data_IF_105791879490
#
_entry.id   IF_105791879490
#
_cell.length_a   1.000
_cell.length_b   1.000
_cell.length_c   1.000
_cell.angle_alpha   90.00
_cell.angle_beta   90.00
_cell.angle_gamma   90.00
#
_symmetry.space_group_name_H-M   'P 1'
#
loop_
_entity.id
_entity.type
_entity.pdbx_description
1 polymer ?
#
# COMPACT_ATOMS: atom_id res chain seq x y z
N UNK A 1 -12.80 25.64 -7.85
CA UNK A 1 -13.83 24.67 -7.01
C UNK A 1 -13.69 23.27 -7.87
N UNK A 2 -14.46 23.36 -9.22
CA UNK A 2 -14.53 22.66 -10.33
C UNK A 2 -12.97 21.57 -10.44
N UNK A 3 -11.82 22.48 -10.65
CA UNK A 3 -10.86 21.43 -10.88
C UNK A 3 -10.02 20.77 -9.53
N UNK A 4 -9.93 21.42 -8.78
CA UNK A 4 -9.69 20.64 -7.69
C UNK A 4 -10.02 19.52 -6.87
N UNK A 5 -11.65 19.59 -7.42
CA UNK A 5 -12.09 18.10 -7.26
C UNK A 5 -11.98 17.25 -8.40
N UNK A 6 -11.98 17.81 -9.35
CA UNK A 6 -11.27 17.08 -10.80
C UNK A 6 -10.32 15.79 -10.45
N UNK A 7 -9.10 16.78 -9.67
CA UNK A 7 -7.57 16.46 -9.80
C UNK A 7 -7.59 15.39 -8.19
N UNK A 8 -8.67 15.89 -7.20
CA UNK A 8 -8.55 14.37 -5.97
C UNK A 8 -9.22 13.27 -6.51
N UNK A 9 -10.42 13.11 -7.37
CA UNK A 9 -11.10 12.26 -7.99
C UNK A 9 -9.79 11.17 -9.26
N UNK A 10 -8.61 11.68 -9.67
CA UNK A 10 -8.21 11.15 -10.31
C UNK A 10 -7.03 10.73 -9.45
N UNK A 11 -6.46 11.39 -8.62
CA UNK A 11 -5.72 10.84 -7.46
C UNK A 11 -6.35 9.50 -6.77
N UNK A 12 -7.43 10.03 -6.42
CA UNK A 12 -7.82 8.60 -6.09
C UNK A 12 -8.60 7.57 -6.59
N UNK A 13 -8.79 7.44 -8.00
CA UNK A 13 -9.05 6.34 -8.61
C UNK A 13 -7.72 5.38 -8.97
N UNK A 14 -6.76 6.44 -9.32
CA UNK A 14 -4.96 5.68 -9.29
C UNK A 14 -4.90 5.17 -8.45
N UNK A 15 -5.02 5.68 -7.33
CA UNK A 15 -4.61 4.89 -6.03
C UNK A 15 -5.62 3.86 -5.66
N UNK A 16 -7.03 4.17 -5.30
CA UNK A 16 -7.73 2.96 -5.30
C UNK A 16 -7.77 1.73 -6.70
N UNK A 17 -7.12 2.17 -7.76
CA UNK A 17 -7.38 1.17 -8.88
C UNK A 17 -6.09 0.38 -8.71
N UNK A 18 -4.73 0.43 -8.44
CA UNK A 18 -3.88 -0.40 -7.80
C UNK A 18 -3.72 -1.24 -7.00
N UNK A 19 -4.57 -0.78 -5.79
CA UNK A 19 -4.48 -1.14 -4.81
C UNK A 19 -5.47 -2.54 -4.58
N UNK A 20 -6.77 -2.33 -5.56
CA UNK A 20 -7.61 -3.17 -5.74
C UNK A 20 -7.53 -4.33 -6.71
N UNK A 21 -6.08 -4.06 -7.60
CA UNK A 21 -5.51 -4.75 -8.68
C UNK A 21 -4.38 -5.55 -7.23
N UNK A 22 -4.16 -4.82 -6.44
CA UNK A 22 -3.20 -5.44 -5.70
C UNK A 22 -3.85 -6.50 -4.41
N UNK A 23 -5.22 -6.02 -4.11
CA UNK A 23 -5.91 -6.77 -3.12
C UNK A 23 -6.33 -8.16 -3.83
N UNK A 24 -6.74 -8.10 -5.20
CA UNK A 24 -6.80 -9.30 -6.28
C UNK A 24 -5.90 -10.39 -6.24
N UNK A 25 -4.60 -9.92 -6.58
CA UNK A 25 -3.56 -10.60 -6.79
C UNK A 25 -3.38 -10.93 -5.29
N UNK A 26 -3.06 -10.80 -4.26
CA UNK A 26 -2.40 -11.48 -2.91
C UNK A 26 -3.78 -12.14 -2.06
N UNK A 27 -4.92 -12.27 -2.36
CA UNK A 27 -6.19 -12.70 -2.27
C UNK A 27 -5.82 -14.27 -3.14
N UNK A 28 -5.28 -14.23 -4.38
CA UNK A 28 -5.57 -15.55 -5.46
C UNK A 28 -4.14 -15.96 -4.77
N UNK A 29 -3.30 -15.23 -4.24
CA UNK A 29 -2.00 -15.83 -4.10
C UNK A 29 -2.39 -17.00 -2.45
N UNK A 30 -3.17 -15.97 -1.55
CA UNK A 30 -3.48 -16.71 -0.33
C UNK A 30 -4.71 -18.24 -0.76
N UNK A 31 -5.44 -18.01 -1.50
CA UNK A 31 -5.73 -18.62 -2.13
C UNK A 31 -5.35 -20.05 -2.57
N UNK A 32 -4.17 -19.67 -3.22
CA UNK A 32 -3.34 -20.86 -4.06
C UNK A 32 -2.58 -21.68 -3.12
N UNK A 33 -2.25 -20.90 -1.81
CA UNK A 33 -1.50 -21.77 -0.81
C UNK A 33 -2.73 -22.56 -0.25
N UNK A 34 -3.63 -22.85 -0.32
CA UNK A 34 -5.08 -23.72 0.26
C UNK A 34 -5.48 -23.35 2.11
N UNK A 35 -5.24 -22.05 1.94
CA UNK A 35 -6.12 -21.20 2.84
C UNK A 35 -7.32 -21.31 2.79
N UNK A 36 -8.83 -22.42 2.58
CA UNK A 36 -10.06 -22.05 2.36
C UNK A 36 -10.69 -20.77 2.12
N UNK A 37 -10.50 -19.81 3.53
CA UNK A 37 -11.59 -18.48 3.51
C UNK A 37 -10.30 -17.43 3.82
N UNK A 38 -8.96 -17.48 3.66
CA UNK A 38 -7.89 -16.16 4.01
C UNK A 38 -8.08 -15.33 2.99
N UNK A 39 -8.18 -15.63 1.63
CA UNK A 39 -8.16 -15.26 0.12
C UNK A 39 -9.39 -14.45 0.27
N UNK A 40 -10.76 -14.38 0.57
CA UNK A 40 -11.30 -13.34 0.58
C UNK A 40 -11.67 -12.52 1.70
N UNK A 41 -10.94 -12.53 2.54
CA UNK A 41 -10.59 -12.12 3.94
C UNK A 41 -9.72 -10.92 3.52
N UNK A 42 -8.40 -12.10 3.23
CA UNK A 42 -7.29 -10.83 2.63
C UNK A 42 -7.87 -9.52 1.60
N UNK A 43 -8.67 -9.95 0.80
CA UNK A 43 -9.36 -8.92 -0.46
C UNK A 43 -9.90 -8.19 -0.23
N UNK A 44 -10.94 -8.52 1.24
CA UNK A 44 -11.64 -7.82 1.68
C UNK A 44 -10.97 -6.54 2.36
N UNK A 45 -10.46 -6.70 3.75
CA UNK A 45 -9.53 -6.48 4.34
C UNK A 45 -8.25 -5.10 3.23
N UNK A 46 -7.46 -5.90 2.62
CA UNK A 46 -6.55 -4.74 1.24
C UNK A 46 -7.41 -3.42 1.17
N UNK A 47 -9.14 -3.77 0.38
CA UNK A 47 -9.65 -3.16 0.21
C UNK A 47 -10.08 -2.00 0.93
N UNK A 48 -10.59 -2.47 2.25
CA UNK A 48 -11.14 -1.31 2.98
C UNK A 48 -10.15 -0.78 3.39
N UNK A 49 -9.17 -1.04 3.83
CA UNK A 49 -7.36 -0.44 4.07
C UNK A 49 -7.41 0.55 3.08
N UNK A 50 -7.11 0.25 1.68
CA UNK A 50 -7.05 0.95 0.29
C UNK A 50 -8.00 1.92 0.20
N UNK A 51 -9.42 1.49 0.69
CA UNK A 51 -10.35 2.81 0.36
C UNK A 51 -9.94 4.21 1.39
N UNK A 52 -9.99 3.97 2.75
CA UNK A 52 -9.45 4.81 3.31
C UNK A 52 -8.13 4.98 3.32
N UNK A 53 -7.00 4.87 2.84
CA UNK A 53 -5.77 4.91 2.72
C UNK A 53 -5.57 6.00 1.00
N UNK A 54 -6.19 5.76 0.15
CA UNK A 54 -6.86 6.35 -1.23
C UNK A 54 -7.11 7.53 -1.06
N UNK A 55 -8.24 7.83 0.26
CA UNK A 55 -8.72 9.07 0.55
C UNK A 55 -8.36 9.67 1.30
N UNK A 56 -7.35 9.35 1.85
CA UNK A 56 -6.56 10.17 2.34
C UNK A 56 -5.31 10.57 1.82
N UNK A 57 -4.80 9.27 1.27
CA UNK A 57 -3.55 9.95 0.23
C UNK A 57 -4.14 11.18 -0.99
N UNK A 58 -4.94 10.85 -1.50
CA UNK A 58 -5.82 11.41 -2.26
C UNK A 58 -5.61 13.12 -1.95
N UNK A 59 -6.37 12.96 -0.84
CA UNK A 59 -6.29 14.61 -0.33
C UNK A 59 -4.70 15.08 -0.48
N UNK A 60 -3.73 14.35 0.33
CA UNK A 60 -2.67 14.28 0.69
C UNK A 60 -1.51 15.41 -0.95
N UNK A 61 -1.63 14.43 -1.77
CA UNK A 61 -1.49 14.51 -2.82
C UNK A 61 -2.04 15.86 -3.13
N UNK A 62 -3.13 16.52 -3.31
CA UNK A 62 -4.03 18.07 -3.62
C UNK A 62 -2.75 19.08 -2.73
N UNK A 63 -3.33 18.56 -1.28
CA UNK A 63 -2.21 19.98 -0.54
C UNK A 63 -0.91 19.91 -0.90
N UNK A 64 0.22 18.87 -1.06
CA UNK A 64 1.22 18.51 -1.66
C UNK A 64 1.33 18.93 -3.26
N UNK A 65 0.31 18.93 -3.69
CA UNK A 65 0.52 19.81 -5.54
C UNK A 65 1.46 18.75 -5.92
N UNK A 66 1.33 17.63 -5.71
CA UNK A 66 1.91 16.30 -6.58
C UNK A 66 1.25 16.05 -7.61
N UNK A 67 1.93 15.24 -8.59
CA UNK A 67 1.33 14.89 -10.12
C UNK A 67 0.86 13.28 -9.78
N UNK A 68 0.36 13.38 -11.43
CA UNK A 68 -0.69 12.26 -11.30
C UNK A 68 0.72 11.07 -11.19
N UNK A 69 1.83 11.24 -11.52
CA UNK A 69 2.68 10.32 -12.02
C UNK A 69 3.27 9.73 -10.20
N UNK A 70 3.85 11.35 -9.62
CA UNK A 70 4.04 10.79 -8.42
C UNK A 70 2.97 9.90 -7.47
N UNK A 71 1.55 10.29 -7.67
CA UNK A 71 0.60 9.42 -7.05
C UNK A 71 0.98 7.78 -7.46
N UNK A 72 0.98 7.43 -8.86
CA UNK A 72 1.21 6.31 -9.27
C UNK A 72 2.34 5.48 -8.94
N UNK A 73 3.20 6.04 -8.69
CA UNK A 73 5.26 5.46 -8.73
C UNK A 73 4.60 4.98 -6.59
N UNK A 74 4.09 6.32 -5.85
CA UNK A 74 4.21 5.83 -4.58
C UNK A 74 3.44 4.26 -4.19
N UNK A 75 2.22 4.63 -4.90
CA UNK A 75 1.31 3.42 -4.86
C UNK A 75 1.38 1.96 -5.39
N UNK A 76 1.98 2.36 -6.48
CA UNK A 76 2.48 1.15 -7.25
C UNK A 76 3.77 0.45 -6.11
N UNK A 77 4.92 1.08 -5.85
CA UNK A 77 5.86 0.60 -5.00
C UNK A 77 5.00 -0.15 -3.38
N UNK A 78 3.97 0.51 -3.08
CA UNK A 78 3.23 -0.21 -1.64
C UNK A 78 2.64 -1.23 -2.27
N UNK A 79 1.74 -1.11 -3.63
CA UNK A 79 1.58 -2.28 -4.37
C UNK A 79 2.24 -3.74 -4.96
N UNK A 80 3.37 -3.37 -4.95
CA UNK A 80 4.86 -4.07 -5.13
C UNK A 80 5.13 -4.83 -3.58
N UNK A 81 5.70 -4.01 -2.71
CA UNK A 81 5.65 -4.02 -1.55
C UNK A 81 4.47 -5.14 -0.70
N UNK A 82 3.26 -5.13 -0.84
CA UNK A 82 2.34 -5.84 -0.13
C UNK A 82 2.17 -7.11 -0.97
N UNK A 83 2.51 -7.30 -2.42
CA UNK A 83 2.43 -8.58 -3.28
C UNK A 83 3.80 -9.17 -2.61
N UNK A 84 4.90 -8.73 -2.67
CA UNK A 84 6.14 -8.84 -2.25
C UNK A 84 6.41 -9.58 -0.49
N UNK A 85 5.78 -8.68 0.39
CA UNK A 85 4.88 -9.54 1.90
C UNK A 85 4.32 -10.53 1.77
N UNK A 86 3.15 -10.28 1.31
CA UNK A 86 2.21 -11.69 0.82
C UNK A 86 2.73 -12.92 0.44
N UNK A 87 3.71 -12.82 -0.41
CA UNK A 87 4.43 -14.38 -0.92
C UNK A 87 5.66 -14.63 -0.16
N UNK A 88 6.10 -13.51 0.59
CA UNK A 88 7.24 -14.23 1.66
C UNK A 88 6.92 -14.80 2.71
N UNK A 89 5.96 -14.26 3.43
CA UNK A 89 4.65 -15.02 4.44
C UNK A 89 4.42 -16.36 3.86
N UNK A 90 4.27 -16.65 2.73
CA UNK A 90 3.97 -18.05 2.23
C UNK A 90 5.11 -19.23 2.13
N UNK A 91 5.99 -18.18 1.38
CA UNK A 91 6.84 -19.07 1.07
C UNK A 91 8.01 -19.23 1.87
N UNK A 92 8.16 -18.43 3.09
CA UNK A 92 9.17 -18.71 4.14
C UNK A 92 9.05 -20.07 4.79
N UNK A 93 9.59 -20.89 5.64
CA UNK A 93 9.29 -22.80 6.11
C UNK A 93 9.09 -22.10 7.52
N UNK A 94 7.91 -22.54 7.23
CA UNK A 94 7.82 -22.81 8.84
C UNK A 94 7.38 -24.19 9.46
N UNK A 95 7.93 -24.60 10.76
CA UNK A 95 8.08 -26.18 11.48
C UNK A 95 8.31 -25.95 12.90
N UNK A 96 7.65 -27.00 13.45
CA UNK A 96 7.64 -26.87 14.95
C UNK A 96 9.06 -27.11 15.32
N UNK A 97 9.57 -26.28 16.42
CA UNK A 97 11.14 -26.32 16.78
C UNK A 97 11.76 -25.44 15.86
N UNK A 98 11.31 -24.62 14.89
CA UNK A 98 12.22 -23.85 14.10
C UNK A 98 12.29 -22.36 15.12
N UNK A 99 13.80 -22.13 15.44
CA UNK A 99 13.36 -20.74 15.56
C UNK A 99 13.68 -19.83 14.98
N UNK A 100 12.67 -18.77 15.00
CA UNK A 100 12.35 -17.71 13.71
C UNK A 100 13.51 -17.11 13.63
N UNK A 101 14.39 -16.83 11.92
CA UNK A 101 14.91 -15.96 12.11
C UNK A 101 14.31 -14.54 12.48
N UNK A 102 15.15 -13.36 12.44
CA UNK A 102 15.08 -12.07 12.49
C UNK A 102 14.74 -11.45 11.18
N UNK A 103 14.73 -12.02 9.96
CA UNK A 103 13.31 -11.73 9.32
C UNK A 103 12.37 -12.67 8.98
N UNK A 104 11.90 -13.79 9.36
CA UNK A 104 10.47 -14.05 9.39
C UNK A 104 10.24 -13.14 10.23
N UNK A 105 10.40 -12.93 11.89
CA UNK A 105 9.98 -12.11 12.54
C UNK A 105 9.68 -10.83 12.09
N UNK A 106 10.72 -10.23 10.96
CA UNK A 106 9.93 -8.73 10.49
C UNK A 106 8.63 -9.26 9.42
N UNK A 107 8.70 -10.10 8.86
CA UNK A 107 7.70 -10.62 8.25
C UNK A 107 6.69 -10.81 8.08
N UNK A 108 6.49 -11.80 9.57
CA UNK A 108 5.28 -11.93 10.72
C UNK A 108 4.74 -10.52 11.25
N UNK A 109 5.38 -9.68 11.29
CA UNK A 109 5.31 -8.66 12.09
C UNK A 109 3.94 -7.73 11.83
N UNK A 110 3.06 -7.70 12.28
CA UNK A 110 2.21 -6.14 11.84
C UNK A 110 2.33 -4.98 11.25
N UNK A 111 3.42 -4.51 12.50
CA UNK A 111 4.18 -3.60 11.90
C UNK A 111 4.90 -3.15 10.35
N UNK A 112 5.18 -4.17 10.09
CA UNK A 112 5.79 -4.66 9.09
C UNK A 112 4.83 -4.11 7.77
N UNK A 113 4.00 -4.82 7.87
CA UNK A 113 2.46 -4.41 7.09
C UNK A 113 2.31 -2.94 7.28
N UNK A 114 2.06 -2.57 7.99
CA UNK A 114 1.52 -0.96 8.04
C UNK A 114 2.60 -0.08 7.92
N UNK A 115 4.04 -0.25 8.42
CA UNK A 115 5.36 0.37 7.63
C UNK A 115 5.13 0.55 6.46
N UNK A 116 4.86 -0.02 5.09
CA UNK A 116 4.33 -0.21 3.75
C UNK A 116 3.39 0.66 3.44
N UNK A 117 2.36 0.86 4.30
CA UNK A 117 1.19 2.08 4.04
C UNK A 117 1.76 3.28 4.27
N UNK A 118 2.69 3.77 5.39
CA UNK A 118 3.33 5.01 5.91
C UNK A 118 3.87 5.69 4.76
N UNK A 119 4.99 4.72 4.22
CA UNK A 119 6.06 5.62 3.43
C UNK A 119 4.92 6.66 1.81
N UNK A 120 4.35 6.05 1.47
CA UNK A 120 3.76 6.89 0.29
C UNK A 120 3.48 8.31 0.91
N UNK A 121 3.01 8.45 2.06
CA UNK A 121 2.60 9.57 2.92
C UNK A 121 4.09 10.34 3.16
N UNK A 122 4.87 9.69 3.89
CA UNK A 122 6.54 10.41 4.20
C UNK A 122 7.31 10.84 2.90
N UNK A 123 7.04 9.93 1.68
CA UNK A 123 7.74 10.60 0.75
C UNK A 123 7.27 11.94 -0.03
N UNK A 124 5.77 11.76 -0.02
CA UNK A 124 4.81 12.89 -0.71
C UNK A 124 5.35 14.15 0.28
N UNK A 125 5.23 14.10 1.65
CA UNK A 125 5.52 15.30 2.18
C UNK A 125 7.07 15.78 2.16
N UNK A 126 8.25 14.75 2.10
CA UNK A 126 9.54 14.90 1.56
C UNK A 126 9.73 15.64 0.28
N UNK A 127 9.07 15.23 -0.67
CA UNK A 127 8.81 15.67 -1.89
C UNK A 127 8.41 17.22 -1.96
N UNK A 128 7.23 17.76 -0.90
CA UNK A 128 6.63 18.57 -0.69
C UNK A 128 7.36 19.97 -0.19
N UNK A 129 8.37 19.25 1.11
CA UNK A 129 9.41 20.25 1.52
C UNK A 129 10.57 20.53 1.08
N UNK A 130 11.26 19.61 0.01
CA UNK A 130 12.29 19.74 -0.21
C UNK A 130 12.38 20.07 -2.39
N UNK A 131 11.34 20.05 -2.32
CA UNK A 131 10.64 20.60 -4.14
C UNK A 131 10.62 22.05 -3.90
N UNK A 132 9.44 22.42 -2.85
CA UNK A 132 9.46 23.78 -2.88
C UNK A 132 10.10 24.58 -1.45
N UNK A 133 11.56 25.32 -1.97
CA UNK A 133 11.86 26.17 -0.61
C UNK A 133 10.65 26.87 -0.13
N UNK A 134 10.39 27.35 0.30
CA UNK A 134 9.22 28.56 1.44
C UNK A 134 10.36 29.30 0.78
N UNK A 135 9.71 30.28 -0.10
CA UNK A 135 10.28 31.80 -0.57
C UNK A 135 9.41 32.35 0.97
N UNK A 136 10.23 32.42 1.64
CA UNK A 136 10.16 33.21 2.86
C UNK A 136 10.56 35.20 2.46
#
# INVERSE_FOLDING_TARGET
MHMTQNRYWIHWWVAMGLLFVTAILCGMMQNLWGYDVSGQLFFIFISVVGLFFSSVFAWLQLETKNSYLTTFIFVGCLSIYLMLLSYLYHDLPRGEGVEFSLFQKLIDSDLTFWCGFLLPFIFSLFNYAVLRPTKF
#
